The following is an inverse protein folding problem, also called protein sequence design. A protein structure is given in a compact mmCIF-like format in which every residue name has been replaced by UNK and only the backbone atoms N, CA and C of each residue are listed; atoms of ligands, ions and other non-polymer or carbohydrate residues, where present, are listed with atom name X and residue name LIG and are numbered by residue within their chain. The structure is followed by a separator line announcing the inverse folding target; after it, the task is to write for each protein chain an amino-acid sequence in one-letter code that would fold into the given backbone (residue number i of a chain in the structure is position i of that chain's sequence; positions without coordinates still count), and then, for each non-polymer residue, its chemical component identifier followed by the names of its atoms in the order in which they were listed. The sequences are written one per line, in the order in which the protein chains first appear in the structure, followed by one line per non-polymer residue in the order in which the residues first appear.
data_IF_283708154275
#
_entry.id   IF_283708154275
#
_cell.length_a   1.000
_cell.length_b   1.000
_cell.length_c   1.000
_cell.angle_alpha   90.00
_cell.angle_beta   90.00
_cell.angle_gamma   90.00
#
_symmetry.space_group_name_H-M   'P 1'
#
loop_
_entity.id
_entity.type
_entity.pdbx_description
1 polymer ?
#
# COMPACT_ATOMS: atom_id res chain seq x y z
N UNK A 1 4.43 0.74 -20.53
CA UNK A 1 3.30 -0.20 -20.38
C UNK A 1 3.56 -0.78 -19.12
N UNK A 2 3.34 0.05 -17.66
CA UNK A 2 3.55 -0.58 -16.55
C UNK A 2 2.39 -1.44 -16.33
N UNK A 3 3.33 -2.93 -15.24
CA UNK A 3 2.92 -4.10 -15.16
C UNK A 3 1.68 -3.57 -14.20
N UNK A 4 0.56 -4.32 -14.21
CA UNK A 4 -0.78 -3.78 -12.91
C UNK A 4 0.11 -4.16 -11.85
N UNK A 5 -0.37 -3.67 -11.17
CA UNK A 5 0.11 -3.29 -9.88
C UNK A 5 -0.51 -4.53 -8.55
N UNK A 6 -1.07 -5.91 -9.35
CA UNK A 6 -1.97 -7.57 -8.87
C UNK A 6 -0.82 -7.78 -7.57
N UNK A 7 -0.69 -7.83 -6.39
CA UNK A 7 -0.03 -8.09 -5.40
C UNK A 7 1.34 -7.45 -4.58
N UNK A 8 1.31 -5.43 -5.42
CA UNK A 8 2.83 -4.97 -4.84
C UNK A 8 1.54 -4.04 -3.62
N UNK A 9 0.49 -4.24 -3.07
CA UNK A 9 -0.17 -3.56 -1.73
C UNK A 9 -1.23 -4.51 -1.45
N UNK A 10 -1.62 -4.25 -0.29
CA UNK A 10 -2.35 -5.20 0.53
C UNK A 10 -3.91 -4.58 0.54
N UNK A 11 -4.80 -5.60 -0.09
CA UNK A 11 -6.39 -5.27 0.48
C UNK A 11 -6.60 -5.26 1.92
N UNK A 12 -7.53 -4.85 2.18
CA UNK A 12 -7.93 -4.82 3.61
C UNK A 12 -8.71 -6.18 4.43
N UNK A 13 -9.39 -6.98 3.15
CA UNK A 13 -10.00 -8.36 2.86
C UNK A 13 -9.44 -9.16 1.87
N UNK A 14 -9.47 -10.63 2.08
CA UNK A 14 -8.86 -10.99 0.75
C UNK A 14 -9.47 -10.86 -0.39
N UNK A 15 -9.29 -10.86 -1.60
CA UNK A 15 -9.85 -10.51 -3.13
C UNK A 15 -10.87 -11.48 -3.42
N UNK A 16 -10.81 -12.83 -2.62
CA UNK A 16 -11.63 -14.17 -2.95
C UNK A 16 -12.70 -13.71 -1.55
N UNK A 17 -12.50 -12.93 -0.95
CA UNK A 17 -13.82 -12.76 0.49
C UNK A 17 -14.92 -12.68 -0.40
N UNK A 18 -16.37 -13.20 -0.23
CA UNK A 18 -17.44 -12.20 -0.23
C UNK A 18 -18.43 -11.00 -0.21
N UNK A 19 -17.26 -10.53 0.98
CA UNK A 19 -17.67 -9.51 1.60
C UNK A 19 -16.82 -8.02 0.85
N UNK A 20 -15.96 -8.88 -0.30
CA UNK A 20 -14.70 -7.74 -1.05
C UNK A 20 -15.68 -6.79 -1.71
N UNK A 21 -15.15 -5.45 -1.48
CA UNK A 21 -15.69 -4.27 -2.58
C UNK A 21 -14.43 -3.58 -3.00
N UNK A 22 -14.02 -3.33 -3.91
CA UNK A 22 -12.63 -2.47 -3.77
C UNK A 22 -12.70 -1.22 -3.32
N UNK A 23 -13.40 -0.43 -4.15
CA UNK A 23 -13.85 0.93 -3.38
C UNK A 23 -14.63 1.61 -2.01
N UNK A 24 -14.63 0.13 -1.22
CA UNK A 24 -15.40 0.27 0.24
C UNK A 24 -14.79 0.45 1.44
N UNK A 25 -14.04 1.70 1.23
CA UNK A 25 -13.42 1.80 2.82
C UNK A 25 -12.39 0.36 3.35
N UNK A 26 -12.73 -0.29 4.43
CA UNK A 26 -12.17 -1.67 5.04
C UNK A 26 -12.43 -2.79 4.45
N UNK A 27 -13.38 -2.57 3.53
CA UNK A 27 -14.06 -3.91 3.25
C UNK A 27 -13.14 -4.17 1.83
N UNK A 28 -12.29 -3.89 1.38
CA UNK A 28 -11.30 -4.50 -0.17
C UNK A 28 -10.54 -3.65 -0.38
N UNK A 29 -10.62 -2.10 -0.26
CA UNK A 29 -9.45 -0.93 -0.54
C UNK A 29 -8.03 -1.78 -0.18
N UNK A 30 -6.65 -1.10 -0.77
CA UNK A 30 -5.56 -1.01 0.03
C UNK A 30 -5.24 0.10 0.56
N UNK A 31 -4.82 0.09 1.79
CA UNK A 31 -4.77 1.50 3.02
C UNK A 31 -2.80 1.44 2.82
N UNK A 32 -2.33 2.27 2.89
CA UNK A 32 -0.87 2.54 2.45
C UNK A 32 -0.22 1.96 4.23
N UNK A 33 -0.89 2.49 5.63
CA UNK A 33 -0.40 1.97 6.93
C UNK A 33 -0.85 0.44 7.13
N UNK A 34 -1.17 0.09 6.19
CA UNK A 34 -1.47 -1.57 6.43
C UNK A 34 -0.22 -2.35 5.32
N UNK A 35 -0.36 -1.99 4.36
CA UNK A 35 1.01 -2.74 3.81
C UNK A 35 2.18 -2.55 4.33
N UNK A 36 2.33 -1.18 4.71
CA UNK A 36 3.45 -0.68 5.40
C UNK A 36 4.18 -1.41 7.07
N UNK A 37 2.72 -1.73 7.61
CA UNK A 37 3.25 -2.58 9.10
C UNK A 37 3.49 -3.79 8.14
N UNK A 38 2.84 -4.60 7.41
CA UNK A 38 3.25 -6.09 7.05
C UNK A 38 4.55 -5.95 5.99
N UNK A 39 4.92 -5.03 5.35
CA UNK A 39 6.21 -4.68 4.72
C UNK A 39 7.27 -4.94 6.08
N UNK A 40 6.89 -4.17 7.28
CA UNK A 40 8.10 -3.80 8.63
C UNK A 40 8.31 -4.85 9.23
N UNK A 41 6.86 -6.08 9.19
CA UNK A 41 7.45 -7.28 9.77
C UNK A 41 7.74 -8.26 9.17
N UNK A 42 7.54 -8.09 7.46
CA UNK A 42 8.49 -8.98 6.99
C UNK A 42 9.89 -8.73 7.09
N UNK A 43 9.99 -7.52 6.95
CA UNK A 43 11.61 -7.11 7.07
C UNK A 43 12.53 -7.98 8.97
N UNK A 44 11.18 -7.50 9.72
CA UNK A 44 11.83 -8.42 11.14
C UNK A 44 12.00 -9.53 11.17
N UNK A 45 10.82 -10.46 10.46
CA UNK A 45 11.63 -11.96 9.60
C UNK A 45 12.41 -12.28 9.09
N UNK A 46 13.13 -11.29 8.13
CA UNK A 46 14.28 -12.11 7.36
C UNK A 46 13.75 -12.19 6.32
N UNK A 47 12.20 -11.45 5.91
CA UNK A 47 11.43 -11.53 4.24
C UNK A 47 11.60 -10.36 3.70
N UNK A 48 13.16 -10.14 3.48
CA UNK A 48 13.32 -8.49 2.43
C UNK A 48 12.66 -8.74 1.09
N UNK A 49 12.95 -9.75 0.93
CA UNK A 49 12.20 -9.43 -0.72
C UNK A 49 11.04 -8.75 -0.55
N UNK A 50 10.06 -9.75 0.01
CA UNK A 50 8.72 -9.41 0.15
C UNK A 50 8.39 -7.93 0.37
N UNK A 51 9.29 -8.09 1.12
CA UNK A 51 9.48 -6.48 2.41
C UNK A 51 9.40 -5.07 1.31
N UNK A 52 10.29 -5.56 0.59
CA UNK A 52 10.47 -4.26 -0.47
C UNK A 52 9.78 -4.47 -1.56
N UNK A 53 9.43 -5.55 -2.15
CA UNK A 53 7.96 -4.92 -2.82
C UNK A 53 7.20 -4.44 -2.62
N UNK A 54 6.59 -4.84 -1.28
CA UNK A 54 5.47 -4.03 -1.09
C UNK A 54 5.66 -2.06 -0.48
N UNK A 55 6.98 -2.33 -0.15
CA UNK A 55 7.00 -1.02 -0.31
C UNK A 55 7.48 -0.21 -1.92
N UNK A 56 8.00 -0.83 -2.73
CA UNK A 56 7.81 -0.49 -3.92
C UNK A 56 6.78 -0.30 -4.34
N UNK A 57 5.40 -0.72 -4.07
CA UNK A 57 4.12 -1.11 -4.67
C UNK A 57 3.64 0.14 -4.00
N UNK A 58 4.03 0.70 -2.50
CA UNK A 58 3.44 1.94 -1.84
C UNK A 58 3.86 3.15 -2.52
N UNK A 59 5.47 2.85 -2.92
CA UNK A 59 5.69 3.95 -3.76
C UNK A 59 5.15 4.38 -5.08
N UNK A 60 5.08 3.28 -6.05
CA UNK A 60 4.54 3.38 -7.23
C UNK A 60 2.93 3.61 -7.18
N UNK A 61 2.25 3.36 -6.28
CA UNK A 61 1.07 3.69 -5.84
C UNK A 61 0.36 5.34 -5.82
N UNK A 62 1.67 5.99 -4.61
CA UNK A 62 1.39 7.22 -4.24
C UNK A 62 2.19 8.17 -5.79
N UNK A 63 3.11 7.41 -6.37
CA UNK A 63 3.71 8.40 -7.70
C UNK A 63 2.76 8.54 -8.40
N UNK A 64 1.68 7.15 -8.85
CA UNK A 64 0.68 7.70 -9.49
C UNK A 64 -0.65 8.20 -9.37
N UNK A 65 -1.02 8.18 -8.22
CA UNK A 65 -2.19 8.67 -8.23
C UNK A 65 -2.30 9.74 -6.53
N UNK A 66 -1.26 10.07 -6.05
CA UNK A 66 -1.09 10.99 -5.10
C UNK A 66 -1.89 10.23 -3.89
N UNK A 67 -1.80 11.59 -2.85
CA UNK A 67 -2.02 11.39 -1.38
C UNK A 67 -3.30 10.71 -0.96
N UNK A 68 -4.00 9.62 -1.20
CA UNK A 68 -5.24 9.68 -0.84
C UNK A 68 -5.24 8.43 0.06
N UNK A 69 -6.38 8.25 1.34
CA UNK A 69 -6.48 7.98 2.63
C UNK A 69 -6.62 6.17 2.31
N UNK A 70 -6.65 5.55 0.64
CA UNK A 70 -7.21 4.30 0.59
C UNK A 70 -7.26 3.94 -1.04
N UNK A 71 -7.06 2.97 -1.30
CA UNK A 71 -6.67 2.86 -3.02
C UNK A 71 -7.41 1.53 -3.19
N UNK A 72 -8.08 1.69 -4.44
CA UNK A 72 -8.89 0.18 -4.87
C UNK A 72 -6.95 -0.45 -5.22
N UNK A 73 -7.47 -1.61 -5.40
CA UNK A 73 -5.86 -2.55 -4.89
C UNK A 73 -5.53 -3.21 -6.45
N UNK A 74 -6.32 -2.95 -7.65
CA UNK A 74 -6.57 -3.02 -8.20
C UNK A 74 -6.10 -2.41 -9.66
N UNK A 75 -6.68 -1.62 -9.75
CA UNK A 75 -6.39 0.22 -10.43
C UNK A 75 -5.32 0.88 -10.03
N UNK A 76 -5.14 0.64 -8.63
CA UNK A 76 -4.77 2.47 -7.57
C UNK A 76 -5.41 3.02 -7.93
N UNK A 77 -6.81 3.50 -7.82
CA UNK A 77 -7.37 4.72 -7.57
C UNK A 77 -7.79 5.20 -6.07
N UNK A 78 -7.60 6.04 -6.70
CA UNK A 78 -7.55 6.57 -4.89
C UNK A 78 -8.94 7.13 -4.69
N UNK A 79 -9.22 7.11 -3.65
CA UNK A 79 -10.44 7.15 -2.60
C UNK A 79 -10.27 7.94 -1.38
N UNK A 80 -11.74 8.41 -0.78
CA UNK A 80 -11.44 9.41 0.59
C UNK A 80 -11.18 10.18 0.01
N UNK A 81 -10.33 11.13 1.00
CA UNK A 81 -9.27 12.52 1.30
C UNK A 81 -8.55 12.42 0.18
N UNK A 82 -7.90 13.53 -0.43
CA UNK A 82 -6.78 13.67 -1.39
C UNK A 82 -5.71 14.23 -1.14
N UNK A 83 -5.57 14.46 0.40
CA UNK A 83 -4.47 15.39 0.86
C UNK A 83 -4.20 14.09 1.96
N UNK A 84 -4.09 12.80 1.92
CA UNK A 84 -4.08 12.09 3.66
C UNK A 84 -2.55 11.87 4.38
N UNK A 85 -2.65 12.88 5.11
CA UNK A 85 -1.59 12.94 6.54
C UNK A 85 -0.50 11.62 6.13
N UNK A 86 -1.31 10.35 6.67
CA UNK A 86 -0.47 9.20 7.40
C UNK A 86 0.10 8.51 5.74
N UNK A 87 -0.57 8.78 4.21
CA UNK A 87 -0.11 8.71 3.16
C UNK A 87 1.60 9.03 2.87
N UNK A 88 1.28 10.53 3.19
CA UNK A 88 2.98 11.61 3.14
C UNK A 88 3.38 10.77 4.00
N UNK A 89 3.25 10.64 5.26
CA UNK A 89 4.35 10.41 6.47
C UNK A 89 4.60 8.99 6.41
N UNK A 90 3.98 7.82 5.47
CA UNK A 90 4.60 7.08 5.96
C UNK A 90 5.83 7.01 4.33
N UNK A 91 5.18 7.64 3.43
CA UNK A 91 6.25 8.05 2.01
C UNK A 91 7.40 7.94 2.71
N UNK A 92 7.35 9.37 3.40
CA UNK A 92 8.32 9.66 3.71
C UNK A 92 9.63 9.10 4.29
N UNK A 93 8.68 8.27 5.28
CA UNK A 93 9.16 6.47 6.08
C UNK A 93 9.88 6.08 5.27
N UNK A 94 9.58 5.20 4.30
CA UNK A 94 10.21 4.53 2.90
C UNK A 94 11.30 5.02 2.14
N UNK A 95 11.02 6.39 1.73
CA UNK A 95 12.50 6.77 1.66
C UNK A 95 13.37 7.41 2.37
N UNK A 96 13.22 7.42 3.35
CA UNK A 96 14.18 8.03 4.43
C UNK A 96 15.26 7.17 4.31
N UNK A 97 16.66 8.21 3.81
CA UNK A 97 18.05 7.57 3.85
C UNK A 97 18.09 6.90 5.74
N UNK A 98 17.56 7.54 6.55
CA UNK A 98 18.21 6.83 7.77
C UNK A 98 16.83 5.47 8.37
N UNK A 99 16.38 5.14 7.11
CA UNK A 99 15.65 3.61 7.27
C UNK A 99 16.72 2.58 6.99
N UNK A 100 17.67 2.08 8.03
CA UNK A 100 18.47 1.09 8.42
C UNK A 100 17.52 0.21 8.42
N UNK A 101 17.23 -0.86 7.96
CA UNK A 101 16.57 -2.26 8.13
C UNK A 101 18.30 -3.48 9.24
#
# INVERSE_FOLDING_TARGET
MGASPSGSVLPTVALSDHAFESGRYWRGPAWVQITWLVASGLETVGSEVLAEQLRDGIISLISGAGFWEYFDPATGEGHGSDRFSWTAALLLDIVSPLRTG
#
